data_IF_347307119176
#
_entry.id   IF_347307119176
#
_cell.length_a   1.000
_cell.length_b   1.000
_cell.length_c   1.000
_cell.angle_alpha   90.00
_cell.angle_beta   90.00
_cell.angle_gamma   90.00
#
_symmetry.space_group_name_H-M   'P 1'
#
loop_
_entity.id
_entity.type
_entity.pdbx_description
1 polymer ?
#
# COMPACT_ATOMS: atom_id res chain seq x y z
N UNK A 1 17.21 18.60 3.04
CA UNK A 1 16.67 19.75 2.57
C UNK A 1 16.56 20.76 3.73
N UNK A 2 15.71 20.38 4.99
CA UNK A 2 15.24 21.18 6.13
C UNK A 2 15.81 21.92 6.57
N UNK A 3 16.88 21.37 6.59
CA UNK A 3 18.53 22.06 7.77
C UNK A 3 18.99 23.31 6.77
N UNK A 4 18.82 23.24 5.50
CA UNK A 4 19.17 24.15 4.30
C UNK A 4 18.39 25.05 4.31
N UNK A 5 17.08 24.81 4.40
CA UNK A 5 16.60 25.78 4.34
C UNK A 5 16.36 26.92 5.51
N UNK A 6 16.23 26.06 6.97
CA UNK A 6 16.05 26.97 8.19
C UNK A 6 17.75 27.87 8.57
N UNK A 7 18.66 27.03 7.56
CA UNK A 7 19.94 27.55 7.60
C UNK A 7 19.71 29.48 6.86
N UNK A 8 19.19 29.11 5.71
CA UNK A 8 18.83 30.20 4.64
C UNK A 8 17.70 31.70 5.19
N UNK A 9 16.83 30.65 5.92
CA UNK A 9 15.33 31.75 6.55
C UNK A 9 15.95 31.93 7.91
N UNK A 10 16.87 31.52 8.65
CA UNK A 10 17.01 31.91 9.79
C UNK A 10 15.85 31.80 11.15
N UNK A 11 14.82 30.74 10.36
CA UNK A 11 13.65 30.52 11.76
C UNK A 11 13.39 28.61 11.34
N UNK A 12 13.25 28.23 12.10
CA UNK A 12 12.35 26.97 11.88
C UNK A 12 11.28 26.83 11.14
N UNK A 13 11.49 26.06 10.52
CA UNK A 13 10.16 25.71 9.16
C UNK A 13 9.33 24.55 9.73
N UNK A 14 8.94 24.46 11.35
CA UNK A 14 8.81 23.43 11.58
C UNK A 14 7.26 24.06 11.70
N UNK A 15 6.00 22.75 10.97
CA UNK A 15 4.69 23.49 10.52
C UNK A 15 4.72 23.29 8.61
N UNK A 16 6.24 23.71 8.00
CA UNK A 16 5.69 23.55 7.07
C UNK A 16 5.66 21.81 6.11
N UNK A 17 5.35 22.22 4.86
CA UNK A 17 5.44 20.60 4.22
C UNK A 17 6.47 20.68 3.52
N UNK A 18 7.18 19.77 4.23
CA UNK A 18 8.91 19.73 3.67
C UNK A 18 8.98 18.36 4.01
N UNK A 19 9.43 17.92 2.71
CA UNK A 19 9.19 16.10 2.88
C UNK A 19 9.13 15.28 1.41
N UNK A 20 9.47 13.99 1.98
CA UNK A 20 9.50 13.03 0.30
C UNK A 20 7.78 13.01 0.13
N UNK A 21 7.19 12.48 -0.84
CA UNK A 21 6.07 12.00 -1.16
C UNK A 21 5.52 11.30 0.08
N UNK A 22 5.97 9.95 0.44
CA UNK A 22 5.74 8.92 1.26
C UNK A 22 5.80 9.87 2.79
N UNK A 23 6.57 10.59 2.94
CA UNK A 23 6.81 11.24 4.44
C UNK A 23 5.37 12.04 4.61
N UNK A 24 4.85 12.80 3.35
CA UNK A 24 3.62 14.19 3.30
C UNK A 24 2.78 13.56 3.15
N UNK A 25 2.52 12.71 2.25
CA UNK A 25 1.07 11.36 2.50
C UNK A 25 0.93 10.65 4.01
N UNK A 26 2.08 10.08 4.68
CA UNK A 26 1.67 9.41 5.79
C UNK A 26 1.15 10.54 6.58
N UNK A 27 2.21 11.79 6.99
CA UNK A 27 1.27 12.84 7.60
C UNK A 27 0.22 13.28 7.36
N UNK A 28 -0.23 13.27 6.04
CA UNK A 28 -1.89 13.52 6.10
C UNK A 28 -2.51 12.45 6.47
N UNK A 29 -2.14 11.35 6.20
CA UNK A 29 -3.50 10.23 6.68
C UNK A 29 -3.20 9.83 7.96
N UNK A 30 -2.48 10.47 8.95
CA UNK A 30 -2.21 10.81 10.25
C UNK A 30 -3.10 11.46 10.91
N UNK A 31 -3.05 12.83 9.82
CA UNK A 31 -4.15 13.88 10.61
C UNK A 31 -5.47 13.37 10.23
N UNK A 32 -5.98 13.15 8.99
CA UNK A 32 -7.18 12.86 8.48
C UNK A 32 -7.52 11.38 8.04
N UNK A 33 -7.03 10.39 9.12
CA UNK A 33 -7.27 8.67 8.82
C UNK A 33 -8.53 8.43 8.97
N UNK A 34 -9.92 9.16 9.86
CA UNK A 34 -10.97 9.32 9.29
C UNK A 34 -11.54 9.25 8.29
N UNK A 35 -10.89 10.07 8.07
CA UNK A 35 -11.67 10.85 6.64
C UNK A 35 -11.62 9.52 5.15
N UNK A 36 -10.17 8.95 5.74
CA UNK A 36 -9.35 7.73 4.77
C UNK A 36 -9.97 6.46 5.15
N UNK A 37 -10.77 6.46 5.85
CA UNK A 37 -11.74 4.82 6.89
C UNK A 37 -10.80 4.51 7.18
N UNK A 38 -9.71 4.92 7.84
CA UNK A 38 -8.55 4.30 8.38
C UNK A 38 -8.53 4.37 10.21
N UNK A 39 -8.29 3.34 10.57
CA UNK A 39 -7.99 3.69 12.19
C UNK A 39 -7.20 4.05 12.49
N UNK A 40 -7.10 4.87 13.41
CA UNK A 40 -6.06 6.19 14.30
C UNK A 40 -4.95 5.37 14.77
N UNK A 41 -4.65 4.40 14.94
CA UNK A 41 -3.60 3.43 14.65
C UNK A 41 -2.98 2.06 13.66
N UNK A 42 -3.91 2.89 12.53
CA UNK A 42 -3.09 1.79 11.14
C UNK A 42 -1.50 1.96 11.45
N UNK A 43 -1.20 1.01 10.76
CA UNK A 43 0.24 0.24 10.66
C UNK A 43 0.30 0.48 9.20
N UNK A 44 1.74 0.66 9.17
CA UNK A 44 2.73 0.91 7.30
C UNK A 44 3.43 -0.63 7.15
N UNK A 45 3.25 -1.62 6.39
CA UNK A 45 3.26 -2.45 6.27
C UNK A 45 5.14 -1.69 5.04
N UNK A 46 6.13 -2.36 5.62
CA UNK A 46 7.43 -2.84 4.67
C UNK A 46 7.28 -3.79 3.78
N UNK A 47 7.76 -3.82 2.82
CA UNK A 47 7.83 -5.24 1.84
C UNK A 47 7.48 -6.71 2.26
N UNK A 48 8.67 -6.60 3.61
CA UNK A 48 8.44 -8.56 3.84
C UNK A 48 7.23 -8.54 4.78
N UNK A 49 6.54 -7.68 5.72
CA UNK A 49 5.34 -7.42 5.99
C UNK A 49 4.15 -7.02 5.14
N UNK A 50 4.33 -6.90 4.11
CA UNK A 50 3.11 -7.10 2.69
C UNK A 50 3.64 -8.47 2.09
N UNK A 51 4.86 -8.86 1.71
CA UNK A 51 4.75 -10.05 1.45
C UNK A 51 4.22 -11.33 2.30
N UNK A 52 4.39 -11.05 3.32
CA UNK A 52 3.86 -12.70 4.72
C UNK A 52 2.36 -12.58 4.83
N UNK A 53 2.05 -11.31 4.52
CA UNK A 53 0.12 -10.72 4.01
C UNK A 53 0.01 -11.54 2.89
N UNK A 54 0.69 -10.95 1.81
CA UNK A 54 0.29 -11.72 0.53
C UNK A 54 0.18 -13.55 0.59
N UNK A 55 1.36 -13.92 1.01
CA UNK A 55 1.74 -15.46 1.45
C UNK A 55 0.39 -16.03 2.16
N UNK A 56 -0.19 -15.10 3.41
CA UNK A 56 -1.33 -15.97 3.61
C UNK A 56 -2.43 -15.46 3.04
N UNK A 57 -2.70 -14.70 2.31
CA UNK A 57 -4.06 -14.42 1.08
C UNK A 57 -4.07 -15.71 0.27
N UNK A 58 -2.77 -16.49 -0.20
CA UNK A 58 -2.48 -17.37 -1.04
C UNK A 58 -3.01 -18.72 -0.49
N UNK A 59 -2.63 -18.66 0.85
CA UNK A 59 -2.94 -20.09 1.78
C UNK A 59 -4.92 -19.74 1.55
N UNK A 60 -5.27 -18.44 1.89
CA UNK A 60 -6.74 -18.27 2.84
C UNK A 60 -7.74 -18.64 1.30
N UNK A 61 -6.84 -18.60 0.03
CA UNK A 61 -7.77 -18.71 -1.20
C UNK A 61 -7.15 -20.21 -1.69
N UNK A 62 -6.49 -20.78 -0.95
CA UNK A 62 -5.96 -22.78 -1.56
C UNK A 62 -5.43 -22.48 -2.70
N UNK A 63 -4.70 -21.16 -2.97
CA UNK A 63 -3.48 -21.34 -3.87
C UNK A 63 -2.06 -21.61 -3.96
N UNK A 64 -1.69 -22.68 -4.39
CA UNK A 64 -0.41 -22.93 -4.51
C UNK A 64 0.87 -22.51 -4.73
N UNK A 65 1.52 -21.70 -3.92
CA UNK A 65 2.77 -20.73 -3.73
C UNK A 65 4.22 -20.78 -5.16
N UNK A 66 4.17 -22.10 -5.63
CA UNK A 66 4.67 -22.59 -6.73
C UNK A 66 4.23 -22.53 -7.85
N UNK A 67 3.11 -22.28 -7.76
CA UNK A 67 2.29 -21.61 -8.91
C UNK A 67 1.86 -20.26 -9.15
N UNK A 68 1.62 -19.77 -8.45
CA UNK A 68 1.70 -18.19 -7.59
C UNK A 68 2.49 -17.91 -7.00
N UNK A 69 4.25 -17.55 -7.47
CA UNK A 69 5.13 -16.89 -5.88
C UNK A 69 4.38 -15.61 -5.73
N UNK A 70 4.79 -15.62 -4.04
CA UNK A 70 4.14 -14.71 -3.18
C UNK A 70 4.89 -13.16 -3.85
N UNK A 71 6.17 -13.09 -4.43
CA UNK A 71 6.98 -11.99 -4.85
C UNK A 71 6.23 -11.18 -6.10
N UNK A 72 5.59 -11.95 -6.77
CA UNK A 72 5.66 -11.39 -8.06
C UNK A 72 3.83 -11.07 -8.24
N UNK A 73 2.98 -11.75 -7.23
CA UNK A 73 1.35 -11.49 -6.80
C UNK A 73 2.44 -9.84 -5.78
N UNK A 74 3.05 -10.11 -5.29
CA UNK A 74 3.51 -8.00 -4.60
C UNK A 74 3.90 -7.35 -5.95
N UNK A 75 4.35 -7.99 -6.53
CA UNK A 75 4.66 -7.07 -8.04
C UNK A 75 3.66 -6.43 -8.67
N UNK A 76 2.51 -7.45 -8.84
CA UNK A 76 1.37 -6.81 -9.56
C UNK A 76 0.64 -6.43 -8.99
N UNK A 77 0.25 -6.44 -7.15
CA UNK A 77 -0.58 -5.33 -6.30
C UNK A 77 -0.05 -4.02 -6.69
N UNK A 78 1.59 -4.24 -6.32
CA UNK A 78 1.97 -2.33 -6.32
C UNK A 78 1.89 -2.16 -7.89
N UNK A 79 2.21 -2.15 -8.60
CA UNK A 79 2.19 -1.84 -10.37
C UNK A 79 0.55 -1.07 -10.35
N UNK A 80 -0.33 -2.08 -9.99
CA UNK A 80 -1.03 -1.41 -10.40
C UNK A 80 -1.85 -0.90 -9.22
N UNK A 81 -1.21 -0.29 -8.18
CA UNK A 81 -1.41 0.74 -7.06
C UNK A 81 -0.80 2.23 -7.42
N UNK A 82 0.63 2.15 -8.11
CA UNK A 82 1.09 3.02 -8.56
C UNK A 82 0.38 3.21 -9.57
N UNK A 83 -0.01 2.31 -10.83
CA UNK A 83 -1.42 3.28 -11.93
C UNK A 83 -2.57 3.77 -10.84
N UNK A 84 -2.46 3.63 -9.84
CA UNK A 84 -4.11 4.38 -9.19
C UNK A 84 -5.13 3.73 -9.17
N UNK A 85 -5.02 1.74 -9.62
CA UNK A 85 -6.08 0.93 -10.28
C UNK A 85 -5.97 0.24 -8.91
N UNK A 86 -7.41 0.16 -8.30
CA UNK A 86 -8.42 -0.72 -7.23
C UNK A 86 -8.41 -1.86 -8.06
N UNK A 87 -8.66 -3.00 -6.98
CA UNK A 87 -8.93 -4.47 -7.66
C UNK A 87 -9.93 -4.15 -8.77
N UNK A 88 -11.25 -3.40 -8.12
CA UNK A 88 -12.52 -3.23 -9.12
C UNK A 88 -11.87 -2.45 -10.73
N UNK A 89 -11.24 -1.66 -10.84
CA UNK A 89 -10.46 -1.24 -11.95
C UNK A 89 -9.43 -1.96 -12.73
N UNK A 90 -8.68 -2.90 -12.35
CA UNK A 90 -7.85 -3.90 -13.31
C UNK A 90 -9.04 -4.50 -14.06
N UNK A 91 -8.37 -4.11 -15.28
CA UNK A 91 -9.68 -4.89 -16.69
C UNK A 91 -8.92 -5.96 -16.94
N UNK A 92 -9.92 -6.95 -16.47
CA UNK A 92 -10.14 -8.17 -17.18
C UNK A 92 -10.05 -8.62 -18.51
N UNK A 93 -8.66 -9.31 -18.46
CA UNK A 93 -8.67 -9.22 -20.47
C UNK A 93 -9.29 -11.11 -20.86
N UNK A 94 -9.73 -11.82 -19.57
CA UNK A 94 -10.47 -12.92 -20.00
C UNK A 94 -9.60 -14.08 -19.94
N UNK A 95 -7.78 -13.50 -19.07
CA UNK A 95 -6.70 -14.48 -19.07
C UNK A 95 -7.05 -15.34 -17.50
N UNK A 96 -7.12 -16.11 -17.71
CA UNK A 96 -7.10 -17.45 -16.26
C UNK A 96 -6.31 -16.65 -15.15
N UNK A 97 -4.82 -16.44 -15.53
CA UNK A 97 -4.09 -16.18 -14.76
C UNK A 97 -4.56 -14.68 -14.26
N UNK A 98 -4.64 -13.75 -14.97
CA UNK A 98 -4.75 -12.74 -14.61
C UNK A 98 -5.96 -12.67 -13.37
N UNK A 99 -6.96 -13.34 -13.88
CA UNK A 99 -8.43 -13.11 -13.33
C UNK A 99 -8.20 -14.05 -11.58
N UNK A 100 -7.14 -14.59 -11.59
CA UNK A 100 -6.99 -15.18 -10.40
C UNK A 100 -5.79 -13.68 -9.74
N UNK A 101 -4.92 -13.39 -10.02
CA UNK A 101 -4.15 -12.27 -9.56
C UNK A 101 -4.91 -11.52 -9.06
N UNK A 102 -5.86 -11.16 -9.96
CA UNK A 102 -7.14 -9.98 -9.30
C UNK A 102 -7.80 -10.33 -8.16
N UNK A 103 -8.24 -11.65 -8.10
CA UNK A 103 -8.75 -12.39 -7.15
C UNK A 103 -8.40 -12.35 -5.13
N UNK A 104 -6.96 -12.71 -5.78
CA UNK A 104 -5.70 -12.43 -4.88
C UNK A 104 -5.60 -11.07 -3.88
N UNK A 105 -5.41 -9.94 -5.27
CA UNK A 105 -5.58 -8.58 -4.88
C UNK A 105 -6.65 -7.68 -4.13
N UNK A 106 -7.71 -8.67 -4.30
CA UNK A 106 -9.08 -8.22 -4.01
C UNK A 106 -9.15 -8.56 -1.90
N UNK A 107 -8.58 -9.90 -2.19
CA UNK A 107 -8.83 -10.46 -1.04
C UNK A 107 -7.86 -9.96 -0.32
N UNK A 108 -6.64 -9.71 -0.68
CA UNK A 108 -5.31 -8.52 -0.02
C UNK A 108 -6.03 -7.51 0.19
N UNK A 109 -6.75 -7.05 -0.28
CA UNK A 109 -7.33 -4.97 -0.29
C UNK A 109 -7.89 -5.14 0.92
N UNK A 110 -8.98 -6.24 1.20
CA UNK A 110 -9.74 -6.20 2.30
C UNK A 110 -9.59 -6.91 3.60
N UNK A 111 -8.35 -7.81 3.48
CA UNK A 111 -7.52 -8.05 4.40
C UNK A 111 -6.51 -6.76 5.14
N UNK A 112 -6.17 -5.82 4.67
CA UNK A 112 -5.63 -4.46 4.29
C UNK A 112 -6.92 -3.52 5.54
N UNK A 113 -7.81 -3.73 5.04
CA UNK A 113 -9.00 -2.58 5.21
C UNK A 113 -9.26 -3.39 6.27
N UNK A 114 -9.70 -4.56 6.77
CA UNK A 114 -10.00 -4.98 7.70
C UNK A 114 -8.80 -4.89 8.88
N UNK A 115 -7.95 -5.24 9.17
CA UNK A 115 -6.39 -4.97 9.75
C UNK A 115 -6.20 -3.72 9.98
N UNK A 116 -6.78 -2.67 8.97
CA UNK A 116 -5.91 -1.06 9.41
C UNK A 116 -4.78 -1.07 8.95
N UNK A 117 -4.29 -1.95 8.17
CA UNK A 117 -2.96 -1.66 7.37
C UNK A 117 -2.61 -1.18 5.82
N UNK A 118 -1.77 -0.11 5.31
CA UNK A 118 -1.34 0.70 4.66
C UNK A 118 -0.02 -0.21 4.10
N UNK A 119 0.09 -0.56 3.04
CA UNK A 119 0.99 -0.72 2.18
C UNK A 119 1.58 0.56 1.27
N UNK A 120 2.92 0.61 1.55
CA UNK A 120 3.47 1.67 1.25
C UNK A 120 3.52 2.27 -0.19
N UNK A 121 3.02 1.20 -1.25
CA UNK A 121 2.49 1.94 -2.90
C UNK A 121 1.25 2.26 -2.35
N UNK A 122 0.40 2.52 -1.31
CA UNK A 122 -0.93 3.55 -1.25
C UNK A 122 -0.47 4.67 -0.66
N UNK A 123 1.12 5.48 -0.34
CA UNK A 123 1.46 6.25 0.14
C UNK A 123 2.05 6.65 -0.42
#
# INVERSE_FOLDING_TARGET
MRKRIEGFLGFSVRGMWIGTFHGLSHRILRDHHEMAGLPSGFEILDSDDQYRVIRRALKELSLDEGYWPPRQVQWFINSQKEEGRRPSHVRDTGDSHQQTLIRVYTHYEETCQRLGLVDFAEL
#
